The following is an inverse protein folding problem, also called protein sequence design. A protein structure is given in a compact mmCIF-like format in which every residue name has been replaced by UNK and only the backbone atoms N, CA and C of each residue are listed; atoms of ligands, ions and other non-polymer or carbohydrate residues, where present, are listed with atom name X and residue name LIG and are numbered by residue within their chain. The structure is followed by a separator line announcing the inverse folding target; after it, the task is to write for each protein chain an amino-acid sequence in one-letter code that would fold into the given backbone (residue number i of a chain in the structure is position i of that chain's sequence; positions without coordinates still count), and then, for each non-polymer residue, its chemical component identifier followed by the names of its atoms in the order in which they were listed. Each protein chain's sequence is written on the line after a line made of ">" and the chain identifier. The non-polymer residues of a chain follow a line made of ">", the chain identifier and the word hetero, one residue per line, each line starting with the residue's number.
data_IF_466017696327
#
_entry.id   IF_466017696327
#
_cell.length_a   1.000
_cell.length_b   1.000
_cell.length_c   1.000
_cell.angle_alpha   90.00
_cell.angle_beta   90.00
_cell.angle_gamma   90.00
#
_symmetry.space_group_name_H-M   'P 1'
#
loop_
_entity.id
_entity.type
_entity.pdbx_description
1 polymer ?
#
# COMPACT_ATOMS: atom_id res chain seq x y z
N UNK A 1 -3.97 9.43 -15.04
CA UNK A 1 -3.91 8.54 -14.06
C UNK A 1 -2.70 8.20 -14.17
N UNK A 2 -1.60 8.34 -13.45
CA UNK A 2 -0.37 7.16 -13.41
C UNK A 2 -0.19 5.72 -12.48
N UNK A 3 0.56 5.06 -12.76
CA UNK A 3 0.74 3.87 -12.34
C UNK A 3 2.02 3.74 -12.03
N UNK A 4 2.42 2.63 -10.40
CA UNK A 4 3.96 2.83 -9.96
C UNK A 4 3.67 1.46 -10.39
N UNK A 5 4.51 0.53 -11.59
CA UNK A 5 4.98 -1.12 -10.86
C UNK A 5 5.35 -1.46 -10.13
N UNK A 6 5.16 -2.21 -9.70
CA UNK A 6 5.24 -3.48 -8.25
C UNK A 6 6.20 -4.67 -8.66
N UNK A 7 5.30 -5.21 -10.02
CA UNK A 7 6.18 -6.45 -10.55
C UNK A 7 7.64 -5.93 -11.21
N UNK A 8 8.60 -7.44 -11.32
CA UNK A 8 9.88 -7.55 -11.97
C UNK A 8 10.03 -7.06 -13.20
N UNK A 9 8.38 -7.36 -14.01
CA UNK A 9 8.61 -6.58 -15.36
C UNK A 9 6.91 -6.64 -15.57
N UNK A 10 6.70 -5.38 -16.48
CA UNK A 10 5.03 -5.22 -16.95
C UNK A 10 4.83 -5.07 -18.41
N UNK A 11 4.14 -5.40 -19.56
CA UNK A 11 4.43 -5.27 -20.45
C UNK A 11 3.44 -3.82 -20.95
N UNK A 12 3.76 -2.45 -20.91
CA UNK A 12 2.30 -1.57 -20.98
C UNK A 12 2.44 -1.65 -22.38
N UNK A 13 0.95 -1.05 -22.68
CA UNK A 13 0.66 -0.14 -23.68
C UNK A 13 0.62 0.83 -24.09
N UNK A 14 1.14 1.54 -24.79
CA UNK A 14 1.21 2.97 -24.91
C UNK A 14 -0.27 3.44 -25.71
N UNK A 15 -0.98 5.29 -26.15
CA UNK A 15 -1.71 5.33 -27.28
C UNK A 15 -1.97 4.95 -28.66
N UNK A 16 -0.34 4.87 -28.81
CA UNK A 16 0.06 4.81 -30.14
C UNK A 16 -0.17 2.74 -30.20
N UNK A 17 -0.26 2.55 -29.54
CA UNK A 17 -0.45 0.66 -29.34
C UNK A 17 1.08 -0.27 -29.67
N UNK A 18 2.20 0.48 -29.01
CA UNK A 18 3.83 0.53 -29.05
C UNK A 18 3.46 -0.54 -27.22
N UNK A 19 3.94 -1.35 -26.92
CA UNK A 19 4.39 -2.01 -25.99
C UNK A 19 6.11 -1.50 -25.35
N UNK A 20 5.71 -1.69 -24.24
CA UNK A 20 7.09 -0.56 -23.70
C UNK A 20 7.01 -2.01 -22.56
N UNK A 21 8.31 -2.28 -22.00
CA UNK A 21 8.97 -2.87 -20.87
C UNK A 21 9.32 -2.07 -19.87
N UNK A 22 8.36 -1.84 -18.59
CA UNK A 22 8.48 -1.66 -17.54
C UNK A 22 8.54 -2.01 -16.26
N UNK A 23 10.07 -1.88 -15.76
CA UNK A 23 10.69 -3.07 -14.67
C UNK A 23 9.55 -1.98 -13.15
N UNK A 24 10.05 -2.72 -12.32
CA UNK A 24 9.41 -2.43 -11.07
C UNK A 24 9.79 -0.77 -10.15
N UNK A 25 9.28 -0.46 -9.92
CA UNK A 25 8.84 1.12 -9.34
C UNK A 25 9.03 2.08 -10.51
N UNK A 26 8.78 2.12 -11.85
CA UNK A 26 8.77 2.62 -13.15
C UNK A 26 7.08 2.97 -13.30
N UNK A 27 6.84 4.66 -13.49
CA UNK A 27 5.76 5.26 -13.30
C UNK A 27 4.86 5.14 -14.93
N UNK A 28 4.28 4.65 -15.03
CA UNK A 28 3.48 4.58 -16.32
C UNK A 28 2.52 5.34 -16.24
N UNK A 29 2.57 6.79 -17.08
CA UNK A 29 1.97 8.21 -16.91
C UNK A 29 0.23 7.53 -17.71
N UNK A 30 0.33 6.41 -18.44
CA UNK A 30 -0.87 6.16 -19.11
C UNK A 30 -1.08 4.55 -19.52
N UNK A 31 -2.17 4.35 -18.83
CA UNK A 31 -2.63 3.13 -19.56
C UNK A 31 -3.88 2.88 -19.80
N UNK A 32 -4.41 1.90 -21.24
CA UNK A 32 -5.73 1.68 -21.62
C UNK A 32 -6.55 1.23 -20.68
N UNK A 33 -7.76 0.96 -20.21
CA UNK A 33 -8.27 0.86 -19.25
C UNK A 33 -8.63 -0.24 -18.78
N UNK A 34 -8.60 -1.36 -19.78
CA UNK A 34 -8.84 -2.79 -19.59
C UNK A 34 -7.49 -3.48 -18.85
N UNK A 35 -6.60 -2.57 -19.36
CA UNK A 35 -5.28 -3.24 -18.60
C UNK A 35 -4.63 -2.57 -17.49
N UNK A 36 -5.40 -1.70 -17.22
CA UNK A 36 -4.86 -0.71 -15.73
C UNK A 36 -5.90 -1.73 -14.97
N UNK A 37 -7.04 -2.20 -15.46
CA UNK A 37 -8.01 -2.85 -14.56
C UNK A 37 -7.62 -4.35 -14.08
N UNK A 38 -6.94 -4.94 -15.12
CA UNK A 38 -6.13 -6.23 -15.16
C UNK A 38 -4.92 -6.12 -14.16
N UNK A 39 -4.25 -5.21 -14.50
CA UNK A 39 -2.91 -5.20 -13.57
C UNK A 39 -2.98 -4.57 -12.29
N UNK A 40 -4.14 -4.23 -11.68
CA UNK A 40 -4.57 -3.37 -10.56
C UNK A 40 -5.19 -4.68 -9.47
N UNK A 41 -5.72 -5.04 -10.68
CA UNK A 41 -6.39 -6.99 -10.15
C UNK A 41 -4.98 -8.07 -9.74
N UNK A 42 -3.93 -7.98 -10.25
CA UNK A 42 -3.27 -9.35 -10.08
C UNK A 42 -1.79 -8.48 -9.28
N UNK A 43 -2.17 -6.97 -8.87
CA UNK A 43 -1.00 -6.40 -8.63
C UNK A 43 0.33 -6.12 -8.89
N UNK A 44 0.12 -6.51 -10.23
CA UNK A 44 0.84 -5.62 -11.32
C UNK A 44 1.49 -4.58 -11.09
N UNK A 45 0.39 -3.22 -10.75
CA UNK A 45 0.90 -1.90 -10.99
C UNK A 45 0.02 -1.48 -9.62
N UNK A 46 0.41 -0.18 -8.97
CA UNK A 46 -0.38 0.49 -7.96
C UNK A 46 -0.77 1.85 -8.42
N UNK A 47 -1.91 2.63 -8.37
CA UNK A 47 -2.24 3.51 -8.67
C UNK A 47 -1.74 5.06 -8.32
N UNK A 48 -0.88 5.77 -8.85
CA UNK A 48 0.03 6.99 -8.80
C UNK A 48 -0.40 8.37 -9.14
N UNK A 49 -1.19 9.27 -8.40
CA UNK A 49 -1.70 10.36 -8.74
C UNK A 49 -3.41 10.50 -9.54
N UNK A 50 -4.39 10.20 -8.27
CA UNK A 50 -5.18 10.89 -7.62
C UNK A 50 -5.22 11.53 -6.47
N UNK A 51 -5.85 12.24 -6.78
CA UNK A 51 -5.84 13.12 -4.87
C UNK A 51 -6.33 12.62 -4.18
N UNK A 52 -5.44 12.14 -3.07
CA UNK A 52 -6.21 11.93 -1.97
C UNK A 52 -5.79 9.96 -1.67
N UNK A 53 -5.13 9.55 -0.72
CA UNK A 53 -4.93 8.25 -0.16
C UNK A 53 -3.62 7.21 0.16
N UNK A 54 -2.98 7.44 0.52
CA UNK A 54 -1.67 6.58 0.78
C UNK A 54 -2.07 5.26 0.83
N UNK A 55 -1.36 4.59 -0.36
CA UNK A 55 -1.37 3.11 -0.55
C UNK A 55 0.29 2.71 -0.43
N UNK A 56 0.66 2.72 0.71
CA UNK A 56 1.42 1.95 0.62
C UNK A 56 1.97 0.68 0.74
N UNK A 57 1.82 0.05 -0.43
CA UNK A 57 1.67 -0.93 -1.22
C UNK A 57 3.96 -1.70 -1.14
N UNK A 58 4.26 -1.46 0.04
CA UNK A 58 5.95 -1.99 0.32
C UNK A 58 6.64 -2.61 1.35
N UNK A 59 5.77 -3.91 1.23
CA UNK A 59 6.00 -5.22 2.56
C UNK A 59 6.98 -4.56 3.67
N UNK A 60 7.02 -4.61 4.98
CA UNK A 60 7.96 -3.94 5.98
C UNK A 60 6.57 -3.73 7.14
N UNK A 61 5.56 -4.59 7.63
CA UNK A 61 5.03 -4.17 8.59
C UNK A 61 3.72 -3.28 8.70
N UNK A 62 2.77 -3.31 9.87
CA UNK A 62 2.53 -2.08 9.58
C UNK A 62 2.63 -0.56 9.71
N UNK A 63 2.43 0.82 9.26
CA UNK A 63 3.43 1.59 9.37
C UNK A 63 2.65 2.61 10.84
N UNK A 64 3.85 2.36 11.69
CA UNK A 64 3.73 2.92 13.26
C UNK A 64 2.64 3.88 13.53
N UNK A 65 2.03 3.96 14.17
CA UNK A 65 1.02 5.47 14.24
C UNK A 65 1.55 6.34 14.99
N UNK A 66 0.92 6.93 15.16
CA UNK A 66 1.62 8.73 15.87
C UNK A 66 1.58 7.79 17.16
N UNK A 67 2.45 8.98 18.13
CA UNK A 67 1.93 9.00 19.48
C UNK A 67 0.63 9.78 20.00
N UNK A 68 0.12 10.53 19.03
CA UNK A 68 -0.87 11.51 19.55
C UNK A 68 -2.35 10.74 18.75
N UNK A 69 -2.29 9.44 17.83
CA UNK A 69 -3.27 9.07 17.54
C UNK A 69 -4.02 8.07 17.96
N UNK A 70 -5.17 7.88 18.02
CA UNK A 70 -6.36 7.21 18.70
C UNK A 70 -5.87 5.68 19.35
N UNK A 71 -6.26 5.30 20.18
CA UNK A 71 -5.99 4.06 20.66
C UNK A 71 -6.41 2.64 19.53
N UNK A 72 -7.58 3.29 18.55
CA UNK A 72 -8.17 2.23 17.57
C UNK A 72 -6.36 1.82 16.65
N UNK A 73 -6.03 3.19 16.41
CA UNK A 73 -5.00 2.96 15.30
C UNK A 73 -3.41 2.26 15.87
N UNK A 74 -3.60 2.35 17.29
CA UNK A 74 -3.01 1.54 18.50
C UNK A 74 -2.87 -0.12 18.46
N UNK A 75 -4.46 -0.40 18.43
CA UNK A 75 -5.12 -1.29 18.31
C UNK A 75 -4.36 -2.06 16.74
N UNK A 76 -4.96 -1.42 16.13
CA UNK A 76 -4.63 -2.43 15.35
C UNK A 76 -3.51 -2.70 14.48
N UNK A 77 -2.65 -1.62 14.92
CA UNK A 77 -0.86 -1.94 14.99
C UNK A 77 -0.62 -3.23 15.64
N UNK A 78 -0.96 -2.68 16.97
CA UNK A 78 -0.51 -4.36 17.59
C UNK A 78 -1.12 -5.41 17.42
N UNK A 79 -2.22 -5.82 16.72
CA UNK A 79 -2.86 -6.74 15.90
C UNK A 79 -2.09 -7.29 14.82
N UNK A 80 -1.60 -6.49 14.14
CA UNK A 80 -0.91 -6.21 12.85
C UNK A 80 0.37 -6.61 13.04
N UNK A 81 1.09 -6.53 14.68
CA UNK A 81 2.34 -6.91 15.36
C UNK A 81 2.02 -8.32 15.56
N UNK A 82 1.07 -9.26 15.63
CA UNK A 82 0.88 -10.61 16.79
C UNK A 82 0.44 -10.63 17.87
N UNK A 83 -0.03 -9.42 18.50
CA UNK A 83 -1.17 -9.43 19.35
C UNK A 83 -2.77 -9.63 18.95
N UNK A 84 -3.62 -10.27 19.84
CA UNK A 84 -4.84 -10.26 19.46
C UNK A 84 -5.81 -8.97 19.68
N UNK A 85 -6.57 -9.08 19.25
CA UNK A 85 -7.93 -8.01 19.31
C UNK A 85 -8.21 -7.38 20.58
N UNK A 86 -8.46 -8.73 21.08
CA UNK A 86 -8.72 -8.64 22.66
C UNK A 86 -7.90 -8.32 23.46
N UNK A 87 -6.63 -8.57 23.36
CA UNK A 87 -5.07 -8.11 24.40
C UNK A 87 -4.74 -6.98 24.12
N UNK A 88 -4.93 -6.33 22.95
CA UNK A 88 -4.61 -5.39 22.53
C UNK A 88 -5.57 -4.24 22.71
N UNK A 89 -6.98 -4.75 22.69
CA UNK A 89 -8.32 -3.46 23.49
C UNK A 89 -7.89 -3.69 25.17
N UNK A 90 -7.30 -4.77 25.67
CA UNK A 90 -6.90 -4.51 27.05
C UNK A 90 -6.11 -4.00 27.37
N UNK A 91 -4.81 -3.32 26.49
CA UNK A 91 -3.92 -2.90 26.56
C UNK A 91 -4.51 -1.09 27.19
N UNK A 92 -3.88 -0.46 27.51
CA UNK A 92 -3.81 1.26 27.24
C UNK A 92 -3.26 1.43 26.46
N UNK A 93 -3.51 2.56 25.57
CA UNK A 93 -2.61 3.45 24.53
C UNK A 93 -1.47 3.52 24.90
N UNK A 94 -1.33 4.07 26.21
CA UNK A 94 0.03 4.02 26.62
C UNK A 94 1.25 3.02 26.78
N UNK A 95 0.47 1.86 27.40
CA UNK A 95 0.92 0.68 27.10
C UNK A 95 1.53 -0.09 25.38
N UNK A 96 0.37 -0.09 24.66
CA UNK A 96 0.88 -0.10 22.84
C UNK A 96 1.77 0.99 22.49
N UNK A 97 2.00 2.01 23.16
CA UNK A 97 2.96 2.67 23.17
C UNK A 97 4.14 2.20 23.55
N UNK A 98 4.29 2.08 24.80
CA UNK A 98 5.59 1.70 25.25
C UNK A 98 6.41 0.44 24.98
N UNK A 99 5.48 -0.60 24.08
CA UNK A 99 6.00 -1.61 23.81
C UNK A 99 6.12 -1.60 22.40
N UNK A 100 5.18 -0.72 21.20
CA UNK A 100 5.49 -0.57 19.62
C UNK A 100 6.25 0.80 19.60
N UNK A 101 6.24 1.84 20.30
CA UNK A 101 6.78 2.87 20.30
C UNK A 101 8.54 3.28 20.35
#
# INVERSE_FOLDING_TARGET
>A
MSYKVVAPLVLAKDREGKTHHRYAEEVIEWLPPDQAAHFLDTGLVVKVGGAAESANGGDGGPDKPKQVAPKADWVDFAVANGLTEDEAEAMTKAELIEQFG
#
